data_IF_111130269302
#
_entry.id   IF_111130269302
#
_cell.length_a   1.000
_cell.length_b   1.000
_cell.length_c   1.000
_cell.angle_alpha   90.00
_cell.angle_beta   90.00
_cell.angle_gamma   90.00
#
_symmetry.space_group_name_H-M   'P 1'
#
loop_
_entity.id
_entity.type
_entity.pdbx_description
1 polymer ?
#
# COMPACT_ATOMS: atom_id res chain seq x y z
N UNK A 1 -5.11 59.83 -27.80
CA UNK A 1 -4.59 58.22 -28.29
C UNK A 1 -3.96 57.94 -27.04
N UNK A 2 -5.12 57.09 -26.74
CA UNK A 2 -4.40 55.81 -25.05
C UNK A 2 -4.23 54.32 -26.21
N UNK A 3 -3.00 54.16 -25.62
CA UNK A 3 -2.83 52.43 -26.00
C UNK A 3 -3.17 51.58 -25.05
N UNK A 4 -4.28 50.47 -24.73
CA UNK A 4 -4.28 49.47 -23.49
C UNK A 4 -2.98 48.63 -23.33
N UNK A 5 -2.32 48.51 -22.79
CA UNK A 5 -1.72 47.42 -22.45
C UNK A 5 -2.25 46.45 -21.88
N UNK A 6 -1.98 45.45 -22.49
CA UNK A 6 -2.86 43.92 -22.22
C UNK A 6 -1.70 43.34 -21.31
N UNK A 7 -1.91 43.59 -20.12
CA UNK A 7 -1.31 42.13 -19.09
C UNK A 7 -1.71 41.28 -19.27
N UNK A 8 -1.11 39.73 -19.98
CA UNK A 8 -1.10 38.42 -19.99
C UNK A 8 -0.46 38.04 -18.78
N UNK A 9 -1.93 37.41 -18.22
CA UNK A 9 -2.12 36.53 -16.87
C UNK A 9 -1.57 35.70 -17.43
N UNK A 10 -0.26 35.22 -16.77
CA UNK A 10 0.43 33.97 -17.37
C UNK A 10 0.04 32.33 -15.86
N UNK A 11 -1.21 31.64 -16.22
CA UNK A 11 -1.49 30.76 -15.81
C UNK A 11 -0.37 29.88 -15.20
N UNK A 12 0.02 30.23 -13.83
CA UNK A 12 1.28 28.92 -13.93
C UNK A 12 0.28 27.24 -13.76
N UNK A 13 0.50 26.37 -14.49
CA UNK A 13 0.18 25.23 -14.59
C UNK A 13 0.82 24.19 -13.12
N UNK A 14 0.69 24.31 -11.99
CA UNK A 14 1.13 23.26 -10.99
C UNK A 14 0.38 21.98 -10.87
N UNK A 15 1.88 21.57 -12.74
CA UNK A 15 1.42 20.22 -12.78
C UNK A 15 2.21 19.44 -11.34
N UNK A 16 0.99 18.55 -10.67
CA UNK A 16 1.62 17.75 -9.71
C UNK A 16 2.34 16.92 -10.02
N UNK A 17 3.19 16.63 -10.13
CA UNK A 17 5.03 15.99 -10.22
C UNK A 17 4.46 14.85 -9.52
N UNK A 18 3.97 14.02 -10.19
CA UNK A 18 4.66 12.02 -9.74
C UNK A 18 5.89 12.06 -9.80
N UNK A 19 6.43 11.31 -9.01
CA UNK A 19 7.98 11.47 -8.98
C UNK A 19 8.52 10.33 -10.00
N UNK A 20 9.56 10.32 -10.70
CA UNK A 20 10.04 9.45 -11.56
C UNK A 20 10.95 8.71 -10.84
N UNK A 21 10.96 7.35 -11.03
CA UNK A 21 11.72 6.02 -11.25
C UNK A 21 12.72 6.74 -11.21
N UNK A 22 13.83 6.85 -10.12
CA UNK A 22 14.96 6.75 -10.66
C UNK A 22 16.19 5.51 -10.85
N UNK A 23 17.08 4.69 -11.94
CA UNK A 23 17.76 3.93 -12.11
C UNK A 23 18.11 3.45 -10.19
N UNK A 24 17.98 2.00 -10.52
CA UNK A 24 18.69 1.01 -9.04
C UNK A 24 19.95 1.71 -9.07
N UNK A 25 20.71 2.27 -7.82
CA UNK A 25 22.13 1.94 -7.98
C UNK A 25 22.40 0.88 -6.49
N UNK A 26 23.88 0.94 -6.29
CA UNK A 26 24.26 0.06 -5.51
C UNK A 26 25.15 -0.98 -6.63
N UNK A 27 25.23 -2.21 -5.56
CA UNK A 27 26.19 -3.14 -6.60
C UNK A 27 25.09 -4.41 -6.69
N UNK A 28 25.35 -5.26 -7.75
CA UNK A 28 24.88 -6.33 -8.22
C UNK A 28 24.35 -7.02 -7.03
N UNK A 29 23.54 -7.75 -6.59
CA UNK A 29 23.02 -8.70 -5.45
C UNK A 29 23.67 -10.30 -5.99
N UNK A 30 23.90 -10.71 -4.69
CA UNK A 30 24.46 -12.23 -5.39
C UNK A 30 23.52 -13.01 -5.21
N UNK A 31 22.38 -13.01 -4.82
CA UNK A 31 20.98 -13.82 -4.87
C UNK A 31 20.34 -13.35 -6.31
N UNK A 32 19.54 -13.91 -6.89
CA UNK A 32 18.74 -13.92 -8.18
C UNK A 32 17.34 -14.07 -8.00
N UNK A 33 17.47 -14.20 -7.02
CA UNK A 33 15.62 -14.60 -6.57
C UNK A 33 15.45 -12.97 -4.78
N UNK A 34 13.92 -12.94 -4.86
CA UNK A 34 13.54 -12.12 -4.14
C UNK A 34 13.48 -13.06 -2.84
N UNK A 35 13.49 -12.41 -1.65
CA UNK A 35 13.47 -12.92 -0.37
C UNK A 35 11.91 -13.52 0.31
N UNK A 36 11.64 -14.52 0.46
CA UNK A 36 10.49 -15.04 0.73
C UNK A 36 9.48 -14.37 1.75
N UNK A 37 9.32 -13.76 1.55
CA UNK A 37 8.02 -12.94 2.41
C UNK A 37 6.40 -13.48 2.87
N UNK A 38 6.30 -13.64 4.05
CA UNK A 38 4.66 -14.53 3.91
C UNK A 38 4.20 -13.53 5.37
N UNK A 39 2.75 -14.37 5.55
CA UNK A 39 1.56 -13.78 6.53
C UNK A 39 2.91 -14.81 7.55
N UNK A 40 2.57 -14.43 8.92
CA UNK A 40 2.84 -15.25 9.52
C UNK A 40 2.08 -16.32 9.78
N UNK A 41 2.47 -17.88 10.31
CA UNK A 41 1.87 -18.95 10.53
C UNK A 41 0.62 -18.54 11.29
N UNK A 42 -0.62 -19.17 11.21
CA UNK A 42 -1.77 -19.48 12.01
C UNK A 42 -2.63 -18.32 11.77
N UNK A 43 -3.28 -17.80 12.90
CA UNK A 43 -4.31 -17.16 12.63
C UNK A 43 -4.20 -15.90 13.31
N UNK A 44 -4.00 -14.61 12.77
CA UNK A 44 -3.63 -13.35 13.92
C UNK A 44 -4.88 -12.47 14.02
N UNK A 45 -5.09 -11.95 15.00
CA UNK A 45 -6.18 -10.36 15.37
C UNK A 45 -5.24 -9.03 15.17
N UNK A 46 -5.10 -8.16 14.41
CA UNK A 46 -4.59 -7.19 14.90
C UNK A 46 -5.74 -5.84 14.95
N UNK A 47 -5.58 -5.44 15.96
CA UNK A 47 -5.72 -3.85 16.35
C UNK A 47 -5.00 -2.53 15.69
N UNK A 48 -5.95 -1.74 15.24
CA UNK A 48 -4.58 -0.95 14.83
C UNK A 48 -5.67 0.70 14.18
N UNK A 49 -5.31 2.06 14.39
CA UNK A 49 -5.99 2.93 14.30
C UNK A 49 -5.10 2.96 12.52
N UNK A 50 -6.35 4.32 12.08
CA UNK A 50 -6.19 4.41 10.59
C UNK A 50 -6.40 6.17 10.77
N UNK A 51 -5.37 6.70 9.83
CA UNK A 51 -6.19 8.37 9.75
C UNK A 51 -5.88 8.50 7.69
N UNK A 52 -6.66 8.77 7.13
CA UNK A 52 -6.91 9.12 5.85
C UNK A 52 -7.03 10.58 5.57
N UNK A 53 -6.30 11.26 4.79
CA UNK A 53 -5.52 12.11 4.18
C UNK A 53 -6.05 12.36 2.36
N UNK A 54 -6.48 12.64 2.18
CA UNK A 54 -7.06 13.08 0.27
C UNK A 54 -7.66 14.16 0.12
N UNK A 55 -7.84 14.68 -1.05
CA UNK A 55 -7.76 16.28 -1.57
C UNK A 55 -9.26 16.57 -1.39
N UNK A 56 -10.02 15.76 -1.02
CA UNK A 56 -11.84 16.01 -0.42
C UNK A 56 -12.19 16.04 0.83
N UNK A 57 -11.44 15.48 1.68
CA UNK A 57 -11.61 15.05 2.96
C UNK A 57 -10.47 14.62 3.66
N UNK A 58 -10.73 14.63 5.12
CA UNK A 58 -9.73 13.45 5.66
C UNK A 58 -10.51 12.68 6.69
N UNK A 59 -9.99 11.48 7.45
CA UNK A 59 -11.08 11.15 8.24
C UNK A 59 -10.03 10.13 9.03
N UNK A 60 -10.48 9.69 10.53
CA UNK A 60 -9.50 8.63 11.30
C UNK A 60 -10.45 7.96 12.05
N UNK A 61 -10.16 6.66 12.44
CA UNK A 61 -10.78 5.94 13.02
C UNK A 61 -9.81 4.80 13.43
N UNK A 62 -10.80 3.76 13.97
CA UNK A 62 -10.64 2.69 14.65
C UNK A 62 -10.50 1.16 13.27
N UNK A 63 -9.74 0.34 13.58
CA UNK A 63 -9.85 -0.87 12.89
C UNK A 63 -9.77 -2.68 13.18
N UNK A 64 -9.65 -3.54 12.82
CA UNK A 64 -9.23 -4.83 13.28
C UNK A 64 -8.70 -5.41 11.75
N UNK A 65 -7.67 -5.95 12.02
CA UNK A 65 -7.55 -6.89 10.70
C UNK A 65 -7.78 -8.77 11.37
N UNK A 66 -8.19 -9.27 10.77
CA UNK A 66 -8.45 -10.97 10.93
C UNK A 66 -7.55 -11.25 9.63
N UNK A 67 -5.91 -12.13 10.24
CA UNK A 67 -5.26 -12.38 9.08
C UNK A 67 -4.91 -14.32 9.26
N UNK A 68 -4.89 -14.67 8.32
CA UNK A 68 -4.70 -16.09 8.56
C UNK A 68 -3.96 -16.35 7.49
N UNK A 69 -3.12 -17.31 7.37
CA UNK A 69 -2.15 -17.54 6.31
C UNK A 69 -2.72 -18.39 5.38
N UNK A 70 -2.19 -18.87 4.28
CA UNK A 70 -1.11 -18.35 3.54
C UNK A 70 -1.54 -16.46 2.78
N UNK A 71 -2.85 -16.74 2.91
CA UNK A 71 -3.59 -15.51 1.64
C UNK A 71 -5.12 -15.06 1.82
N UNK A 72 -5.41 -15.14 3.46
CA UNK A 72 -6.57 -14.93 3.71
C UNK A 72 -6.31 -13.03 4.49
N UNK A 73 -7.45 -12.14 4.37
CA UNK A 73 -7.15 -11.21 5.29
C UNK A 73 -8.92 -10.29 5.34
N UNK A 74 -9.66 -9.85 6.43
CA UNK A 74 -10.11 -9.30 6.63
C UNK A 74 -10.21 -7.87 7.45
N UNK A 75 -9.90 -6.50 7.13
CA UNK A 75 -9.98 -5.34 7.48
C UNK A 75 -11.50 -5.06 7.83
N UNK A 76 -11.58 -4.88 9.23
CA UNK A 76 -12.76 -3.79 9.60
C UNK A 76 -12.32 -2.70 10.05
N UNK A 77 -12.92 -0.93 9.59
CA UNK A 77 -12.88 0.18 9.29
C UNK A 77 -14.15 0.84 10.35
N UNK A 78 -13.70 1.90 11.19
CA UNK A 78 -14.69 2.10 12.44
C UNK A 78 -14.23 3.16 12.20
N UNK A 79 -15.08 4.24 11.77
CA UNK A 79 -14.96 6.16 12.13
C UNK A 79 -15.15 6.14 13.46
N UNK A 80 -14.23 7.41 14.14
CA UNK A 80 -14.12 8.13 14.91
C UNK A 80 -15.49 8.23 15.51
N UNK A 81 -16.19 8.24 16.67
CA UNK A 81 -16.87 8.58 17.14
C UNK A 81 -18.74 7.51 16.78
N UNK A 82 -18.14 6.39 16.09
CA UNK A 82 -18.87 5.24 16.40
C UNK A 82 -19.82 5.03 14.78
N UNK A 83 -20.30 6.14 14.16
CA UNK A 83 -21.32 6.49 13.43
C UNK A 83 -20.60 5.81 11.78
N UNK A 84 -20.59 4.38 11.19
CA UNK A 84 -20.47 4.02 10.04
C UNK A 84 -19.14 3.26 10.57
N UNK A 85 -18.50 2.62 9.29
CA UNK A 85 -17.93 1.88 8.82
C UNK A 85 -17.71 0.68 7.26
N UNK A 86 -16.84 0.17 7.22
CA UNK A 86 -16.83 -0.93 6.37
C UNK A 86 -15.52 -2.07 6.60
N UNK A 87 -16.09 -2.97 5.35
CA UNK A 87 -15.08 -4.10 5.21
C UNK A 87 -14.53 -4.50 3.73
N UNK A 88 -13.62 -4.73 4.05
CA UNK A 88 -12.61 -5.27 3.32
C UNK A 88 -12.22 -6.66 3.41
N UNK A 89 -11.97 -7.84 2.63
CA UNK A 89 -11.97 -9.36 2.10
C UNK A 89 -11.00 -9.37 1.08
N UNK A 90 -9.96 -9.91 1.78
CA UNK A 90 -8.77 -10.04 0.84
C UNK A 90 -8.86 -11.59 0.68
N UNK A 91 -8.53 -12.00 -0.57
CA UNK A 91 -8.40 -13.92 -0.61
C UNK A 91 -7.79 -14.13 -1.79
N UNK A 92 -6.01 -14.46 -1.55
CA UNK A 92 -5.45 -14.42 -2.83
C UNK A 92 -5.16 -12.99 -3.23
N UNK A 93 -5.33 -13.38 -4.81
CA UNK A 93 -4.86 -11.60 -5.11
C UNK A 93 -6.47 -10.99 -5.45
N UNK A 94 -7.57 -11.31 -4.79
CA UNK A 94 -9.11 -10.37 -4.86
C UNK A 94 -9.35 -10.10 -4.07
N UNK A 95 -9.79 -8.84 -3.45
CA UNK A 95 -10.24 -7.70 -2.69
C UNK A 95 -11.54 -7.91 -3.11
N UNK A 96 -12.51 -8.23 -2.05
CA UNK A 96 -13.87 -7.47 -2.09
C UNK A 96 -14.08 -6.53 -1.08
N UNK A 97 -14.60 -5.33 -1.34
CA UNK A 97 -15.16 -3.96 -0.59
C UNK A 97 -15.97 -3.59 -0.73
N UNK A 98 -17.31 -4.00 -0.28
CA UNK A 98 -18.68 -3.44 -0.47
C UNK A 98 -18.68 -2.50 0.79
N UNK A 99 -19.20 -1.54 -0.30
CA UNK A 99 -19.31 0.02 0.63
C UNK A 99 -19.75 0.83 0.13
N UNK A 100 -19.60 1.92 0.36
CA UNK A 100 -19.12 3.60 -0.04
C UNK A 100 -18.37 4.01 -0.22
N UNK A 101 -17.69 5.21 -0.80
CA UNK A 101 -16.58 6.02 -1.07
C UNK A 101 -15.23 5.29 -0.31
N UNK A 102 -15.86 6.06 0.99
CA UNK A 102 -14.80 6.04 1.99
C UNK A 102 -14.35 4.70 1.48
N UNK A 103 -14.72 3.20 1.74
CA UNK A 103 -14.12 1.99 2.08
C UNK A 103 -13.23 1.63 1.04
N UNK A 104 -13.90 2.19 -0.12
CA UNK A 104 -12.75 1.99 -1.41
C UNK A 104 -11.57 3.08 -1.46
N UNK A 105 -11.49 3.89 -0.64
CA UNK A 105 -10.16 5.31 -0.45
C UNK A 105 -9.36 4.65 0.77
N UNK A 106 -9.89 3.73 1.62
CA UNK A 106 -9.36 3.20 2.78
C UNK A 106 -8.52 1.50 2.11
N UNK A 107 -9.26 0.85 1.17
CA UNK A 107 -8.64 -0.46 0.51
C UNK A 107 -7.78 0.19 -0.20
N UNK A 108 -6.24 0.13 -0.12
CA UNK A 108 -5.73 -0.36 -1.57
C UNK A 108 -5.63 -1.61 -2.70
N UNK A 109 -5.13 -1.83 -3.53
CA UNK A 109 -4.96 -2.65 -4.18
C UNK A 109 -4.45 -3.63 -3.64
N UNK A 110 -5.03 -4.94 -4.06
CA UNK A 110 -4.61 -6.56 -3.77
C UNK A 110 -2.88 -6.69 -3.17
N UNK A 111 -2.28 -6.17 -4.26
CA UNK A 111 -0.48 -6.33 -4.49
C UNK A 111 -0.08 -5.34 -3.16
N UNK A 112 -0.75 -4.26 -2.98
CA UNK A 112 -0.32 -3.28 -2.22
C UNK A 112 -1.12 -3.36 -0.62
N UNK A 113 -1.87 -3.99 -0.51
CA UNK A 113 -2.59 -4.40 0.71
C UNK A 113 -1.78 -5.35 0.98
N UNK A 114 -1.43 -6.70 0.28
CA UNK A 114 -0.45 -7.77 1.06
C UNK A 114 0.74 -7.07 1.69
N UNK A 115 1.32 -6.03 0.64
CA UNK A 115 2.42 -5.00 1.26
C UNK A 115 2.31 -4.76 2.03
N UNK A 116 1.44 -4.36 2.57
CA UNK A 116 0.92 -3.28 4.05
C UNK A 116 1.15 -4.33 5.17
N UNK A 117 0.77 -5.91 4.58
CA UNK A 117 1.13 -6.44 5.25
C UNK A 117 2.38 -7.58 5.74
N UNK A 118 2.83 -6.86 4.78
CA UNK A 118 4.38 -7.73 5.01
C UNK A 118 4.99 -8.92 3.96
N UNK A 119 3.63 -9.52 3.10
CA UNK A 119 3.50 -10.21 1.75
C UNK A 119 3.83 -9.54 0.48
N UNK A 120 4.89 -10.32 -0.20
CA UNK A 120 5.14 -10.25 -1.24
C UNK A 120 4.10 -11.25 -2.23
N UNK A 121 3.01 -10.24 -2.90
CA UNK A 121 2.02 -11.10 -3.78
C UNK A 121 2.31 -10.37 -5.16
N UNK A 122 3.32 -10.51 -6.14
CA UNK A 122 3.31 -10.00 -7.23
C UNK A 122 2.55 -10.52 -8.12
N UNK A 123 1.99 -10.28 -9.54
CA UNK A 123 1.99 -10.93 -10.55
C UNK A 123 3.60 -11.76 -11.42
N UNK A 124 3.44 -12.83 -11.86
CA UNK A 124 4.89 -13.36 -12.30
C UNK A 124 4.84 -12.57 -13.25
N UNK A 125 5.93 -11.68 -13.06
CA UNK A 125 6.28 -10.90 -14.16
C UNK A 125 7.84 -11.21 -15.03
N UNK A 126 8.20 -11.13 -16.20
CA UNK A 126 9.41 -11.34 -16.38
C UNK A 126 10.70 -10.02 -16.06
N UNK A 127 11.72 -10.64 -16.13
CA UNK A 127 13.07 -9.84 -15.90
C UNK A 127 12.81 -8.97 -14.20
N UNK A 128 13.79 -9.68 -13.36
CA UNK A 128 14.06 -8.69 -11.70
C UNK A 128 15.30 -8.68 -11.88
N UNK A 129 15.75 -7.34 -11.33
CA UNK A 129 17.11 -6.96 -11.73
C UNK A 129 17.24 -6.55 -9.61
N UNK A 130 18.15 -7.12 -8.98
CA UNK A 130 18.04 -6.68 -7.43
C UNK A 130 19.72 -6.07 -7.64
N UNK A 131 19.35 -5.49 -6.55
CA UNK A 131 20.70 -4.38 -6.41
C UNK A 131 20.87 -4.42 -5.00
N UNK A 132 22.09 -4.09 -4.53
CA UNK A 132 22.30 -3.77 -2.78
C UNK A 132 22.88 -2.53 -2.03
N UNK A 133 22.19 -1.55 -2.01
CA UNK A 133 23.32 -0.05 -1.71
C UNK A 133 22.14 -0.11 -0.07
N UNK A 134 23.69 0.23 1.12
CA UNK A 134 23.56 0.73 2.03
C UNK A 134 23.08 -0.20 3.08
N UNK A 135 23.02 -1.47 2.70
CA UNK A 135 22.55 -2.29 3.88
C UNK A 135 20.94 -3.17 3.18
N UNK A 136 20.70 -1.94 2.06
CA UNK A 136 19.07 -2.52 1.75
C UNK A 136 18.81 -3.35 0.25
N UNK A 137 18.64 -4.03 0.24
CA UNK A 137 18.04 -4.65 -0.96
C UNK A 137 16.97 -4.00 -1.84
N UNK A 138 17.49 -3.35 -2.92
CA UNK A 138 16.31 -3.11 -3.74
C UNK A 138 15.99 -4.03 -4.69
N UNK A 139 14.71 -4.30 -5.88
CA UNK A 139 14.65 -5.24 -6.59
C UNK A 139 13.39 -4.48 -7.81
N UNK A 140 14.00 -4.15 -8.92
CA UNK A 140 13.34 -3.51 -10.20
C UNK A 140 12.66 -4.91 -10.40
N UNK A 141 11.02 -5.00 -10.70
CA UNK A 141 10.26 -6.32 -11.54
C UNK A 141 9.31 -5.47 -12.69
N UNK A 142 9.75 -6.59 -13.78
CA UNK A 142 9.12 -6.56 -14.98
C UNK A 142 9.74 -5.43 -16.00
N UNK A 143 9.52 -5.55 -17.13
CA UNK A 143 10.29 -4.79 -18.38
C UNK A 143 8.95 -4.64 -19.17
N UNK A 144 8.53 -3.23 -19.27
CA UNK A 144 9.25 -2.01 -18.38
C UNK A 144 8.74 -1.90 -16.53
N UNK A 145 9.85 -1.26 -15.97
CA UNK A 145 9.33 -1.90 -14.69
C UNK A 145 8.04 -1.75 -14.12
N UNK A 146 7.52 -2.28 -13.47
CA UNK A 146 6.36 -2.75 -13.11
C UNK A 146 5.81 -2.37 -11.42
N UNK A 147 6.95 -2.68 -10.73
CA UNK A 147 6.51 -2.57 -9.44
C UNK A 147 8.65 -2.45 -8.67
N UNK A 148 8.90 -1.81 -7.96
CA UNK A 148 9.80 -1.46 -7.03
C UNK A 148 10.01 -2.10 -5.39
N UNK A 149 10.35 -2.84 -5.31
CA UNK A 149 10.42 -3.51 -3.89
C UNK A 149 12.01 -3.19 -2.80
N UNK A 150 11.74 -3.12 -1.82
CA UNK A 150 12.85 -2.48 -0.88
C UNK A 150 12.63 -3.49 0.68
N UNK A 151 13.69 -3.93 0.81
CA UNK A 151 14.07 -4.76 1.48
C UNK A 151 15.16 -5.02 2.82
N UNK A 152 14.70 -4.77 3.93
CA UNK A 152 16.06 -4.47 4.93
C UNK A 152 15.43 -6.00 5.45
N UNK A 153 16.75 -7.24 5.23
CA UNK A 153 17.12 -8.57 5.25
C UNK A 153 15.94 -9.29 5.02
N UNK A 154 14.86 -9.63 5.50
CA UNK A 154 13.74 -10.60 4.85
C UNK A 154 13.07 -9.63 5.14
N UNK A 155 12.44 -8.81 5.15
CA UNK A 155 11.51 -7.66 5.82
C UNK A 155 11.54 -6.90 4.61
N UNK A 156 10.35 -6.89 3.70
CA UNK A 156 9.80 -6.01 3.28
C UNK A 156 9.42 -4.61 3.79
N UNK A 157 10.13 -3.35 3.49
CA UNK A 157 10.05 -2.00 4.00
C UNK A 157 9.72 -1.15 2.98
N UNK A 158 9.07 -1.44 1.62
CA UNK A 158 8.66 -0.63 0.83
C UNK A 158 7.83 -1.54 -0.41
N UNK A 159 6.78 -1.36 -0.88
CA UNK A 159 6.48 -1.67 -2.36
C UNK A 159 6.37 -0.51 -3.31
N UNK A 160 7.00 -0.26 -4.54
CA UNK A 160 5.97 0.70 -5.20
C UNK A 160 5.83 -0.09 -6.96
N UNK A 161 4.20 0.55 -6.66
CA UNK A 161 3.75 0.06 -8.29
C UNK A 161 4.34 1.43 -9.49
N UNK A 162 5.09 1.32 -10.48
CA UNK A 162 5.63 1.85 -11.10
C UNK A 162 4.47 1.74 -12.80
N UNK A 163 4.28 3.07 -12.99
CA UNK A 163 3.77 3.06 -14.67
C UNK A 163 4.15 3.91 -15.23
N UNK A 164 4.78 4.12 -16.66
CA UNK A 164 4.91 4.60 -17.67
C UNK A 164 6.43 5.62 -17.16
N UNK A 165 7.45 4.62 -16.38
CA UNK A 165 8.58 5.12 -15.62
C UNK A 165 7.84 6.16 -14.13
N UNK A 166 7.09 5.81 -13.65
CA UNK A 166 6.88 7.12 -12.18
C UNK A 166 6.13 6.39 -11.49
N UNK A 167 6.10 6.71 -9.77
CA UNK A 167 5.73 5.77 -9.38
C UNK A 167 4.68 6.18 -8.58
N UNK A 168 3.48 5.37 -9.20
CA UNK A 168 1.98 6.16 -8.96
C UNK A 168 1.23 5.84 -7.46
N UNK A 169 1.97 4.64 -7.00
CA UNK A 169 1.56 4.09 -5.60
C UNK A 169 2.38 3.49 -4.91
N UNK A 170 1.88 3.51 -3.46
CA UNK A 170 3.56 2.52 -2.78
C UNK A 170 2.91 2.75 -1.59
N UNK A 171 3.29 1.37 -0.77
CA UNK A 171 3.53 1.39 0.66
C UNK A 171 4.44 0.91 1.56
N UNK A 172 4.85 1.67 2.16
CA UNK A 172 6.11 1.66 3.25
C UNK A 172 5.70 1.60 4.64
N UNK A 173 6.60 0.64 5.16
CA UNK A 173 6.65 0.45 6.80
C UNK A 173 7.23 1.42 6.93
N UNK A 174 6.92 2.23 8.32
CA UNK A 174 7.70 3.28 8.67
C UNK A 174 8.73 3.07 10.47
N UNK A 175 7.88 2.11 11.01
CA UNK A 175 8.31 1.06 11.90
C UNK A 175 8.03 0.29 11.97
N UNK A 176 8.19 -0.76 13.39
CA UNK A 176 7.46 -2.13 13.34
C UNK A 176 5.53 -1.81 13.86
N UNK A 177 5.26 -0.74 13.90
CA UNK A 177 3.57 -0.24 14.46
C UNK A 177 2.99 0.23 13.06
N UNK A 178 3.78 1.13 12.31
CA UNK A 178 3.23 1.92 11.46
C UNK A 178 3.58 1.60 10.20
N UNK A 179 2.31 1.77 9.20
CA UNK A 179 2.33 1.28 7.84
C UNK A 179 1.65 2.66 7.25
N UNK A 180 2.36 2.81 5.89
CA UNK A 180 1.82 4.33 4.98
C UNK A 180 1.53 3.41 3.55
N UNK A 181 -0.11 4.07 3.44
CA UNK A 181 0.29 3.81 2.15
C UNK A 181 -0.06 5.25 1.29
N UNK A 182 0.42 5.52 -0.21
CA UNK A 182 0.47 7.03 -0.90
C UNK A 182 -0.54 6.26 -2.61
N UNK A 183 -1.30 6.67 -2.70
CA UNK A 183 -1.50 7.03 -4.27
C UNK A 183 -1.50 8.49 -4.63
N UNK A 184 -0.15 8.61 -5.36
CA UNK A 184 0.32 10.15 -5.98
C UNK A 184 -0.33 10.34 -6.77
N UNK A 185 -1.48 9.67 -7.49
CA UNK A 185 -2.17 10.33 -8.51
C UNK A 185 -3.67 11.06 -7.55
N UNK A 186 -4.15 10.38 -7.14
CA UNK A 186 -5.12 10.93 -6.20
C UNK A 186 -5.02 11.79 -5.09
N UNK A 187 -3.55 12.03 -4.54
CA UNK A 187 -2.50 12.63 -3.54
C UNK A 187 -3.56 12.18 -2.01
N UNK A 188 -3.69 10.61 -2.06
CA UNK A 188 -4.69 10.14 -0.91
C UNK A 188 -3.26 9.42 -0.20
N UNK A 189 -2.92 9.75 1.17
CA UNK A 189 -2.69 9.12 2.38
C UNK A 189 -3.08 8.34 3.02
N UNK A 190 -3.13 7.16 3.49
CA UNK A 190 -3.23 6.39 4.29
C UNK A 190 -2.32 5.41 5.08
N UNK A 191 -2.53 5.92 6.63
CA UNK A 191 -1.34 5.41 7.75
C UNK A 191 -2.25 4.66 8.29
N UNK A 192 -1.86 3.65 8.21
CA UNK A 192 -2.27 2.56 9.85
C UNK A 192 -1.37 1.80 10.82
N UNK A 193 -1.55 2.57 12.12
CA UNK A 193 -0.71 2.71 13.07
C UNK A 193 -1.11 0.99 14.27
N UNK A 194 -0.41 0.22 14.10
CA UNK A 194 -0.80 -0.92 14.81
C UNK A 194 -1.03 -0.84 16.40
N UNK A 195 -2.00 -1.23 17.33
CA UNK A 195 -1.96 -1.04 18.53
C UNK A 195 -2.15 -2.25 19.73
N UNK A 196 -2.02 -3.29 19.04
CA UNK A 196 -2.05 -4.61 19.06
C UNK A 196 -2.09 -5.76 18.35
N UNK A 197 -1.71 -6.64 18.66
CA UNK A 197 -1.40 -7.75 17.37
C UNK A 197 -1.46 -9.19 18.61
N UNK A 198 -2.64 -9.94 18.31
CA UNK A 198 -2.37 -11.49 19.13
C UNK A 198 -2.49 -12.90 18.27
N UNK A 199 -2.60 -13.42 18.65
CA UNK A 199 -2.28 -14.73 18.35
C UNK A 199 -3.80 -15.28 18.69
N UNK A 200 -4.92 -16.09 17.90
CA UNK A 200 -5.97 -16.38 18.20
C UNK A 200 -6.19 -18.04 17.22
N UNK A 201 -7.14 -18.99 17.84
CA UNK A 201 -7.32 -19.61 17.01
C UNK A 201 -8.26 -19.58 16.12
N UNK A 202 -8.65 -20.80 15.46
CA UNK A 202 -9.04 -20.45 13.93
C UNK A 202 -10.39 -19.67 13.48
N UNK A 203 -10.17 -18.96 12.56
CA UNK A 203 -11.59 -18.31 12.88
C UNK A 203 -12.58 -18.89 11.90
N UNK A 204 -13.77 -18.85 12.65
CA UNK A 204 -14.91 -18.92 11.61
C UNK A 204 -15.13 -18.75 10.23
N UNK A 205 -15.72 -19.58 9.64
CA UNK A 205 -15.53 -20.07 8.25
C UNK A 205 -16.18 -18.45 7.26
N UNK A 206 -16.95 -17.73 8.29
CA UNK A 206 -18.23 -17.13 7.71
C UNK A 206 -17.64 -16.25 7.89
N UNK A 207 -16.34 -15.31 8.52
CA UNK A 207 -15.72 -14.36 8.38
C UNK A 207 -15.33 -13.78 7.30
N UNK A 208 -15.03 -14.59 6.41
CA UNK A 208 -14.57 -14.50 4.71
C UNK A 208 -15.32 -14.45 3.51
N UNK A 209 -16.57 -13.96 4.53
CA UNK A 209 -18.00 -13.47 3.40
C UNK A 209 -18.39 -12.30 4.12
N UNK A 210 -18.56 -11.52 3.25
CA UNK A 210 -19.47 -9.91 3.07
C UNK A 210 -20.80 -10.11 2.74
N UNK A 211 -21.89 -9.91 4.38
CA UNK A 211 -23.33 -9.96 4.35
C UNK A 211 -23.07 -8.84 2.80
N UNK A 212 -24.17 -9.25 2.08
CA UNK A 212 -24.63 -8.30 0.78
C UNK A 212 -25.70 -7.05 1.53
#
# INVERSE_FOLDING_TARGET
MIRPALAGLGVLALAACVPRLSPLTGVPAPVSALPRTGLPPGHHRVVFTWELEDRDMTGRGDGAARIAAPDSARLDFFLAGGFGGGAAILLGDTVQAPGGDLVRRLVPPPTLLWAALGRVALPNLPDTVIRIEGGTLRADVGRPVAWRLSFHGDTLVRAERVNGGRVVEWVQRLDTARVRYRNESARRTLTLSVTRKDEVPEFDASIWRLDR
#
